data_IF_119205547755
#
_entry.id   IF_119205547755
#
_cell.length_a   1.000
_cell.length_b   1.000
_cell.length_c   1.000
_cell.angle_alpha   90.00
_cell.angle_beta   90.00
_cell.angle_gamma   90.00
#
_symmetry.space_group_name_H-M   'P 1'
#
loop_
_entity.id
_entity.type
_entity.pdbx_description
1 polymer ?
#
# COMPACT_ATOMS: atom_id res chain seq x y z
N UNK A 1 -1.90 13.95 -28.01
CA UNK A 1 -2.06 13.12 -27.17
C UNK A 1 -2.42 13.27 -26.07
N UNK A 2 -3.74 12.46 -25.29
CA UNK A 2 -3.77 12.33 -23.68
C UNK A 2 -2.74 11.63 -23.09
N UNK A 3 -2.79 12.37 -22.25
CA UNK A 3 -1.72 11.67 -20.85
C UNK A 3 -2.42 10.88 -19.67
N UNK A 4 -2.25 9.26 -19.89
CA UNK A 4 -2.34 8.11 -18.74
C UNK A 4 -1.55 7.76 -17.96
N UNK A 5 -2.67 7.68 -16.41
CA UNK A 5 -1.90 6.55 -16.06
C UNK A 5 -2.70 5.39 -15.33
N UNK A 6 -2.23 5.30 -14.61
CA UNK A 6 -2.94 4.27 -13.14
C UNK A 6 -3.13 4.83 -11.96
N UNK A 7 -4.56 4.53 -11.34
CA UNK A 7 -4.81 5.41 -10.39
C UNK A 7 -4.25 4.48 -9.01
N UNK A 8 -3.27 3.20 -9.02
CA UNK A 8 -2.87 3.03 -7.54
C UNK A 8 -3.02 1.02 -7.38
N UNK A 9 -3.13 0.64 -6.90
CA UNK A 9 -2.80 -0.87 -6.36
C UNK A 9 -3.09 -1.41 -7.87
N UNK A 10 -1.87 -2.54 -8.00
CA UNK A 10 -2.46 -3.49 -8.43
C UNK A 10 -2.72 -4.91 -7.10
N UNK A 11 -3.56 -5.82 -7.80
CA UNK A 11 -3.27 -7.54 -7.18
C UNK A 11 -1.65 -7.86 -6.73
N UNK A 12 -1.26 -8.01 -5.91
CA UNK A 12 -0.10 -8.67 -5.63
C UNK A 12 0.68 -9.84 -6.14
N UNK A 13 1.44 -10.30 -6.96
CA UNK A 13 1.98 -10.97 -7.95
C UNK A 13 1.65 -12.24 -7.26
N UNK A 14 1.50 -13.67 -7.20
CA UNK A 14 1.89 -14.90 -6.24
C UNK A 14 2.99 -15.15 -5.48
N UNK A 15 3.97 -14.49 -6.53
CA UNK A 15 5.19 -14.48 -5.63
C UNK A 15 5.82 -13.43 -4.54
N UNK A 16 4.82 -12.82 -4.30
CA UNK A 16 4.48 -11.73 -3.09
C UNK A 16 4.17 -11.52 -2.29
N UNK A 17 2.72 -12.56 -2.82
CA UNK A 17 1.52 -12.61 -1.30
C UNK A 17 0.15 -13.54 -2.27
N UNK A 18 -0.01 -14.51 -1.30
CA UNK A 18 -1.14 -15.69 -2.13
C UNK A 18 -2.20 -14.83 -2.14
N UNK A 19 -3.25 -14.70 -3.41
CA UNK A 19 -4.48 -13.90 -3.26
C UNK A 19 -5.70 -14.33 -2.16
N UNK A 20 -5.10 -15.08 -1.90
CA UNK A 20 -6.01 -15.93 -1.11
C UNK A 20 -6.11 -14.95 -0.02
N UNK A 21 -5.74 -13.72 0.61
CA UNK A 21 -5.64 -12.84 1.44
C UNK A 21 -6.78 -12.60 1.99
N UNK A 22 -7.42 -13.10 3.35
CA UNK A 22 -8.38 -13.27 4.08
C UNK A 22 -9.62 -12.95 4.00
N UNK A 23 -9.95 -14.13 3.60
CA UNK A 23 -11.64 -14.13 2.97
C UNK A 23 -12.52 -14.11 3.98
N UNK A 24 -12.06 -14.08 5.45
CA UNK A 24 -12.57 -14.43 6.52
C UNK A 24 -13.18 -12.96 7.13
N UNK A 25 -12.43 -11.70 6.34
CA UNK A 25 -12.83 -10.51 6.64
C UNK A 25 -12.42 -9.93 7.96
N UNK A 26 -11.80 -10.83 9.00
CA UNK A 26 -11.40 -10.03 10.27
C UNK A 26 -10.16 -9.36 10.07
N UNK A 27 -9.11 -9.97 9.03
CA UNK A 27 -7.99 -9.59 8.96
C UNK A 27 -7.69 -8.23 8.34
N UNK A 28 -7.50 -7.48 8.28
CA UNK A 28 -7.03 -6.07 7.48
C UNK A 28 -5.96 -5.66 6.69
N UNK A 29 -5.03 -6.44 7.68
CA UNK A 29 -3.60 -6.49 7.38
C UNK A 29 -3.02 -7.49 6.43
N UNK A 30 -1.76 -7.29 5.52
CA UNK A 30 -1.93 -8.13 5.09
C UNK A 30 -0.88 -9.08 5.40
N UNK A 31 -1.27 -10.53 5.44
CA UNK A 31 -0.17 -11.72 5.77
C UNK A 31 1.25 -11.41 4.89
N UNK A 32 2.12 -11.33 5.21
CA UNK A 32 3.68 -11.59 4.56
C UNK A 32 4.05 -12.60 5.23
N UNK A 33 4.47 -13.74 4.19
CA UNK A 33 5.17 -14.65 4.70
C UNK A 33 6.67 -14.88 4.48
N UNK A 34 7.73 -13.20 4.51
CA UNK A 34 8.98 -13.68 4.56
C UNK A 34 9.78 -12.56 5.45
N UNK A 35 10.73 -13.06 5.98
CA UNK A 35 11.43 -12.19 6.82
C UNK A 35 11.52 -10.85 6.33
N UNK A 36 11.59 -9.95 7.57
CA UNK A 36 11.52 -8.05 6.68
C UNK A 36 12.42 -8.09 5.61
N UNK A 37 13.62 -7.92 5.79
CA UNK A 37 14.78 -8.34 4.58
C UNK A 37 14.04 -8.55 3.22
N UNK A 38 13.93 -9.89 3.45
CA UNK A 38 13.73 -10.96 2.04
C UNK A 38 12.51 -10.17 1.46
N UNK A 39 11.19 -9.54 2.66
CA UNK A 39 10.07 -8.83 2.14
C UNK A 39 10.39 -7.69 1.40
N UNK A 40 10.89 -6.98 1.75
CA UNK A 40 11.38 -5.57 1.05
C UNK A 40 11.95 -6.10 -0.50
N UNK A 41 13.02 -6.28 -0.61
CA UNK A 41 13.70 -7.25 -1.47
C UNK A 41 12.40 -7.71 -2.36
N UNK A 42 11.74 -8.85 -2.05
CA UNK A 42 10.39 -9.67 -2.75
C UNK A 42 9.66 -8.22 -3.24
N UNK A 43 8.66 -6.67 -2.59
CA UNK A 43 8.24 -5.84 -2.68
C UNK A 43 8.93 -5.14 -3.47
N UNK A 44 10.27 -5.10 -3.75
CA UNK A 44 11.27 -4.12 -4.82
C UNK A 44 11.05 -4.81 -6.30
N UNK A 45 11.32 -6.27 -6.11
CA UNK A 45 11.01 -7.20 -7.52
C UNK A 45 9.55 -6.75 -7.94
N UNK A 46 8.33 -6.92 -7.56
CA UNK A 46 7.22 -6.54 -7.77
C UNK A 46 6.88 -5.07 -8.29
N UNK A 47 7.76 -4.32 -7.31
CA UNK A 47 7.54 -2.69 -7.92
C UNK A 47 7.88 -2.76 -9.30
N UNK A 48 9.10 -2.94 -9.73
CA UNK A 48 10.08 -3.07 -10.76
C UNK A 48 9.57 -3.81 -11.93
N UNK A 49 9.02 -5.27 -11.60
CA UNK A 49 8.09 -5.80 -12.59
C UNK A 49 6.83 -5.02 -13.01
N UNK A 50 6.00 -4.36 -12.05
CA UNK A 50 4.94 -3.42 -12.48
C UNK A 50 5.39 -2.42 -12.81
N UNK A 51 6.31 -1.63 -12.75
CA UNK A 51 6.55 -0.50 -13.37
C UNK A 51 6.88 -0.73 -14.77
N UNK A 52 8.15 -1.75 -14.98
CA UNK A 52 8.28 -2.66 -16.85
C UNK A 52 7.09 -2.27 -17.20
N UNK A 53 6.07 -3.00 -17.03
CA UNK A 53 4.64 -3.18 -17.30
C UNK A 53 4.16 -2.02 -17.92
N UNK A 54 3.95 -1.34 -16.86
CA UNK A 54 3.20 0.32 -17.16
C UNK A 54 4.36 1.02 -18.75
N UNK A 55 5.68 1.05 -18.57
CA UNK A 55 6.36 0.98 -19.54
C UNK A 55 6.01 0.91 -21.16
N UNK A 56 5.92 -0.77 -20.72
CA UNK A 56 5.99 -1.23 -21.84
C UNK A 56 4.67 -1.20 -22.85
N UNK A 57 3.33 -1.10 -21.55
CA UNK A 57 2.16 -0.81 -22.65
C UNK A 57 2.32 1.05 -22.96
N UNK A 58 3.22 1.54 -22.87
CA UNK A 58 2.72 3.36 -22.58
C UNK A 58 2.19 3.98 -22.01
N UNK A 59 1.76 3.35 -20.80
CA UNK A 59 1.50 4.62 -19.63
C UNK A 59 2.18 6.01 -19.21
N UNK A 60 1.93 6.66 -19.30
CA UNK A 60 3.02 8.02 -19.47
C UNK A 60 3.22 8.67 -18.28
N UNK A 61 2.85 8.39 -17.16
CA UNK A 61 2.62 8.50 -15.49
C UNK A 61 2.69 6.88 -14.75
N UNK A 62 3.98 6.84 -14.61
CA UNK A 62 3.62 5.07 -13.68
C UNK A 62 3.61 5.39 -11.82
N UNK A 63 2.89 4.34 -11.56
CA UNK A 63 2.76 4.08 -10.09
C UNK A 63 4.08 2.87 -9.91
N UNK A 64 3.98 2.89 -8.42
CA UNK A 64 4.65 1.40 -7.61
C UNK A 64 3.44 0.22 -7.63
N UNK A 65 2.76 1.12 -8.19
CA UNK A 65 0.98 -0.19 -8.31
C UNK A 65 0.76 -0.80 -6.43
N UNK A 66 1.27 0.01 -5.37
CA UNK A 66 1.35 0.33 -3.72
C UNK A 66 1.56 -1.83 -3.56
N UNK A 67 2.72 -1.95 -4.40
CA UNK A 67 3.46 -3.35 -3.69
C UNK A 67 3.78 -3.57 -2.50
N UNK A 68 4.16 -2.31 -1.44
CA UNK A 68 4.60 -2.55 -0.18
C UNK A 68 3.48 -2.41 0.79
N UNK A 69 2.09 -1.45 0.14
CA UNK A 69 0.69 -1.53 1.05
C UNK A 69 0.12 -3.24 0.90
N UNK A 70 0.25 -3.38 2.27
CA UNK A 70 -0.67 -4.25 3.32
C UNK A 70 -1.96 -4.03 3.41
N UNK A 71 -2.17 -2.50 3.51
CA UNK A 71 -3.68 -1.50 3.72
C UNK A 71 -3.36 -0.02 3.73
N UNK A 72 -4.03 -0.04 2.60
CA UNK A 72 -4.02 1.69 2.27
C UNK A 72 -3.68 2.80 3.87
N UNK A 73 -4.41 2.15 4.73
CA UNK A 73 -4.52 3.52 6.02
C UNK A 73 -3.16 2.63 6.85
N UNK A 74 -3.11 1.42 6.92
CA UNK A 74 -2.15 1.28 8.33
C UNK A 74 -0.63 1.29 7.75
N UNK A 75 -0.65 0.90 6.42
CA UNK A 75 0.70 1.23 6.12
C UNK A 75 1.72 2.49 6.47
N UNK A 76 0.50 3.64 5.87
CA UNK A 76 1.14 5.07 6.53
C UNK A 76 1.13 5.19 8.27
N UNK A 77 -0.25 4.68 8.46
CA UNK A 77 -0.88 4.86 10.51
C UNK A 77 1.00 4.12 10.50
N UNK A 78 1.74 3.09 10.44
CA UNK A 78 2.19 2.67 10.78
C UNK A 78 3.69 3.30 10.72
N UNK A 79 4.31 4.32 10.39
CA UNK A 79 5.35 5.22 10.30
C UNK A 79 4.62 6.31 11.11
N UNK A 80 3.83 6.41 11.98
CA UNK A 80 3.08 7.56 12.91
C UNK A 80 3.63 7.13 14.22
N UNK A 81 3.47 8.17 15.01
CA UNK A 81 3.15 8.31 16.49
C UNK A 81 2.32 8.31 16.77
N UNK A 82 2.02 7.46 18.07
CA UNK A 82 0.33 7.53 18.90
C UNK A 82 -0.58 6.52 18.45
N UNK A 83 -0.10 5.64 17.70
CA UNK A 83 -0.96 4.41 17.12
C UNK A 83 -0.16 3.36 17.75
N UNK A 84 -1.65 2.31 18.26
CA UNK A 84 -0.84 1.24 18.92
C UNK A 84 -1.59 0.09 17.97
N UNK A 85 -0.91 -0.67 17.21
CA UNK A 85 -1.10 -1.88 16.45
C UNK A 85 -1.44 -3.56 17.44
N UNK A 86 -0.39 -3.31 18.67
CA UNK A 86 -0.49 -4.50 19.14
C UNK A 86 -1.86 -4.84 19.86
N UNK A 87 -2.24 -4.14 20.83
CA UNK A 87 -3.34 -3.79 21.04
C UNK A 87 -4.89 -3.09 20.56
N UNK A 88 -5.23 -4.28 19.81
CA UNK A 88 -6.28 -3.85 19.31
C UNK A 88 -7.36 -3.67 19.52
N UNK A 89 -8.88 -3.25 18.91
CA UNK A 89 -9.99 -3.26 19.35
C UNK A 89 -11.09 -3.70 18.23
N UNK A 90 -12.01 -4.10 18.40
CA UNK A 90 -13.33 -4.47 17.83
C UNK A 90 -13.90 -3.36 17.65
N UNK A 91 -13.91 -3.29 15.71
CA UNK A 91 -14.71 -1.92 15.59
C UNK A 91 -15.79 -2.72 14.30
N UNK A 92 -17.40 -2.09 14.83
CA UNK A 92 -18.57 -2.60 13.84
C UNK A 92 -18.79 -1.51 13.11
N UNK A 93 -19.18 -1.62 11.80
CA UNK A 93 -19.35 -0.96 10.96
C UNK A 93 -20.30 -1.61 10.42
N UNK A 94 -21.68 -0.57 9.99
CA UNK A 94 -22.84 -0.83 9.26
C UNK A 94 -24.09 -1.59 10.35
N UNK A 95 -23.81 -1.44 11.03
CA UNK A 95 -24.84 -2.51 12.08
C UNK A 95 -24.50 -3.52 12.46
N UNK A 96 -23.04 -3.99 12.75
CA UNK A 96 -23.22 -5.40 12.37
C UNK A 96 -22.87 -6.04 11.65
N UNK A 97 -23.24 -5.86 10.52
CA UNK A 97 -22.45 -5.90 8.54
C UNK A 97 -21.00 -6.45 8.83
N UNK A 98 -20.34 -5.96 9.39
CA UNK A 98 -18.72 -6.24 9.36
C UNK A 98 -17.78 -5.17 10.68
N UNK A 99 -17.08 -6.39 11.16
CA UNK A 99 -15.97 -6.18 12.32
C UNK A 99 -14.67 -6.61 11.96
N UNK A 100 -14.08 -5.63 12.21
CA UNK A 100 -12.35 -5.76 12.51
C UNK A 100 -11.90 -5.81 13.41
N UNK A 101 -10.61 -5.76 13.63
CA UNK A 101 -9.57 -5.36 14.28
C UNK A 101 -8.68 -4.28 14.33
N UNK A 102 -9.02 -3.11 14.61
CA UNK A 102 -8.34 -1.63 14.18
C UNK A 102 -7.60 -1.29 15.67
N UNK A 103 -6.20 -0.55 14.98
CA UNK A 103 -5.39 -0.08 15.64
C UNK A 103 -6.23 0.61 16.54
N UNK A 104 -5.52 1.51 17.78
CA UNK A 104 -5.66 2.11 18.54
C UNK A 104 -4.68 3.29 18.28
N UNK A 105 -5.37 4.72 18.63
CA UNK A 105 -4.88 6.29 18.82
C UNK A 105 -4.83 6.22 20.27
N UNK A 106 -3.91 5.93 20.96
CA UNK A 106 -2.99 6.16 22.26
C UNK A 106 -2.45 7.60 22.85
N UNK A 107 -2.35 8.45 21.94
CA UNK A 107 -1.83 9.54 22.25
C UNK A 107 -1.81 10.55 20.86
N UNK A 108 -1.20 11.57 21.25
CA UNK A 108 -0.83 12.32 20.41
C UNK A 108 -0.38 11.81 18.56
N UNK A 109 -1.03 12.19 17.24
CA UNK A 109 -0.38 11.56 16.18
C UNK A 109 0.65 12.71 15.92
N UNK A 110 1.81 12.25 15.35
CA UNK A 110 2.64 12.92 14.66
C UNK A 110 3.52 11.82 13.66
N UNK A 111 4.07 12.65 12.99
CA UNK A 111 4.87 12.35 11.92
C UNK A 111 6.54 11.52 12.70
N UNK A 112 6.77 10.25 12.78
CA UNK A 112 7.48 9.41 13.01
C UNK A 112 8.68 9.53 12.33
N UNK A 113 8.58 10.55 10.71
CA UNK A 113 9.96 10.21 9.55
C UNK A 113 9.03 10.33 8.22
N UNK A 114 10.61 10.11 7.76
CA UNK A 114 10.02 10.46 5.91
C UNK A 114 10.09 9.42 5.28
N UNK A 115 9.39 8.08 5.67
CA UNK A 115 9.31 7.04 4.99
C UNK A 115 9.00 6.73 3.30
N UNK A 116 7.78 7.38 3.17
CA UNK A 116 7.22 7.51 2.04
C UNK A 116 7.71 7.89 0.78
N UNK A 117 8.51 8.87 1.17
CA UNK A 117 9.90 9.35 0.05
C UNK A 117 10.80 8.36 -0.15
N UNK A 118 10.81 7.86 0.49
CA UNK A 118 12.41 6.53 0.32
C UNK A 118 11.95 5.34 -1.01
N UNK A 119 9.90 4.70 -0.66
CA UNK A 119 9.49 3.92 -1.51
C UNK A 119 9.23 4.99 -3.34
N UNK A 120 9.10 6.83 -2.89
CA UNK A 120 8.55 7.07 -4.25
C UNK A 120 9.94 7.16 -4.95
N UNK A 121 11.33 7.34 -4.66
CA UNK A 121 12.51 7.39 -4.25
C UNK A 121 13.31 5.84 -5.70
N UNK A 122 12.65 4.78 -5.30
CA UNK A 122 13.15 3.76 -5.67
C UNK A 122 12.05 3.33 -6.75
N UNK A 123 10.82 3.75 -7.00
CA UNK A 123 10.13 3.15 -7.98
C UNK A 123 10.86 4.20 -9.39
N UNK A 124 10.95 6.15 -8.95
CA UNK A 124 11.21 6.97 -9.75
C UNK A 124 13.15 6.56 -10.39
N UNK A 125 13.65 5.56 -9.37
CA UNK A 125 15.13 5.35 -9.76
C UNK A 125 14.70 3.98 -10.85
N UNK A 126 13.62 3.52 -11.02
CA UNK A 126 13.86 2.34 -11.81
C UNK A 126 12.67 2.67 -13.23
N UNK A 127 12.67 4.25 -13.41
CA UNK A 127 11.79 4.83 -14.57
C UNK A 127 12.38 5.98 -15.23
N UNK A 128 13.76 6.51 -15.20
CA UNK A 128 14.41 6.95 -14.97
C UNK A 128 13.86 8.33 -16.70
N UNK A 129 13.46 7.70 -17.11
CA UNK A 129 13.13 8.50 -18.46
C UNK A 129 11.22 8.68 -18.50
N UNK A 130 10.81 8.27 -17.44
CA UNK A 130 9.58 8.38 -17.46
C UNK A 130 8.80 8.73 -16.05
N UNK A 131 7.88 10.19 -16.23
CA UNK A 131 7.46 10.70 -15.16
C UNK A 131 6.51 9.47 -14.20
N UNK A 132 6.57 9.81 -13.21
CA UNK A 132 6.46 9.23 -12.15
C UNK A 132 5.01 9.84 -11.59
N UNK A 133 3.78 9.40 -11.38
CA UNK A 133 2.71 9.75 -10.12
C UNK A 133 3.20 10.00 -9.08
N UNK A 134 2.77 11.17 -8.76
CA UNK A 134 3.14 11.90 -7.11
C UNK A 134 2.69 10.07 -6.33
N UNK A 135 3.22 10.57 -4.78
CA UNK A 135 2.79 9.45 -4.13
C UNK A 135 1.71 10.45 -3.55
N UNK A 136 0.69 9.66 -3.65
CA UNK A 136 -0.71 10.38 -3.59
C UNK A 136 -1.06 9.34 -1.96
N UNK A 137 -0.86 10.77 -1.50
CA UNK A 137 -1.54 10.33 0.16
C UNK A 137 -3.02 10.22 -0.29
N UNK A 138 -2.95 10.40 -1.70
CA UNK A 138 -4.99 10.68 -1.68
C UNK A 138 -5.41 9.39 -2.75
N UNK A 139 -4.68 8.22 -2.84
CA UNK A 139 -5.18 7.54 -2.99
C UNK A 139 -6.68 7.26 -2.34
N UNK A 140 -6.71 7.23 -1.26
CA UNK A 140 -8.02 7.50 0.14
C UNK A 140 -9.12 7.96 -0.50
N UNK A 141 -9.21 8.16 -1.91
CA UNK A 141 -10.48 8.57 -2.09
C UNK A 141 -10.97 7.39 -2.93
N UNK A 142 -10.40 6.33 -3.75
CA UNK A 142 -11.09 5.51 -4.48
C UNK A 142 -11.56 4.78 -3.57
N UNK A 143 -12.97 4.50 -3.69
CA UNK A 143 -13.97 3.22 -3.10
C UNK A 143 -14.15 3.83 -1.16
N UNK A 144 -14.85 4.53 -1.22
CA UNK A 144 -16.18 5.21 -0.35
C UNK A 144 -17.14 6.02 -0.84
N UNK A 145 -17.92 5.20 -1.74
CA UNK A 145 -19.16 5.58 -2.85
C UNK A 145 -20.25 4.06 -2.18
N UNK A 146 -20.56 4.45 -1.81
CA UNK A 146 -21.46 3.19 -1.29
C UNK A 146 -21.18 2.20 -0.17
#
# INVERSE_FOLDING_TARGET
MLTTTVIGSRPKPDSLSSRNHDTSGWTVDRHWEFRPEELKAKQGEAIEWAARQQEAIGVDVVSDEEQRCDNYVYYFCRGLDGFDFDNRAVVDKRSGAWSWNAPRITGSVKSAGVFLVDDFRFTQNLTPDTRMAGQSLNSLSATAMW
#
